data_IF_223885858900
#
_entry.id   IF_223885858900
#
_cell.length_a   1.000
_cell.length_b   1.000
_cell.length_c   1.000
_cell.angle_alpha   90.00
_cell.angle_beta   90.00
_cell.angle_gamma   90.00
#
_symmetry.space_group_name_H-M   'P 1'
#
loop_
_entity.id
_entity.type
_entity.pdbx_description
1 polymer ?
#
# COMPACT_ATOMS: atom_id res chain seq x y z
N UNK A 1 15.40 22.93 1.07
CA UNK A 1 14.49 22.97 0.00
C UNK A 1 13.88 21.49 0.43
N UNK A 2 14.96 20.26 0.33
CA UNK A 2 13.80 18.82 -0.41
C UNK A 2 13.15 18.57 1.28
N UNK A 3 13.80 19.24 2.34
CA UNK A 3 13.30 18.75 3.60
C UNK A 3 11.30 19.11 3.57
N UNK A 4 11.75 20.87 2.99
CA UNK A 4 10.29 21.17 3.60
C UNK A 4 9.45 20.89 2.18
N UNK A 5 9.82 20.74 0.98
CA UNK A 5 8.95 19.96 0.40
C UNK A 5 8.41 18.54 1.18
N UNK A 6 9.63 17.41 1.79
CA UNK A 6 9.26 16.14 2.22
C UNK A 6 8.06 16.13 3.36
N UNK A 7 8.24 16.99 4.29
CA UNK A 7 7.44 17.87 5.45
C UNK A 7 5.77 17.64 5.29
N UNK A 8 6.18 18.27 3.56
CA UNK A 8 4.56 18.88 3.49
C UNK A 8 4.25 17.35 2.40
N UNK A 9 4.51 16.47 1.95
CA UNK A 9 4.09 15.60 0.71
C UNK A 9 4.46 14.00 1.76
N UNK A 10 5.12 13.85 2.59
CA UNK A 10 4.90 12.50 3.00
C UNK A 10 4.95 12.33 4.80
N UNK A 11 5.05 11.63 5.72
CA UNK A 11 4.88 11.80 6.74
C UNK A 11 6.23 11.20 7.31
N UNK A 12 6.83 10.56 6.25
CA UNK A 12 8.74 10.12 6.09
C UNK A 12 10.05 10.79 6.73
N UNK A 13 9.22 12.21 6.45
CA UNK A 13 10.17 13.36 6.37
C UNK A 13 11.36 13.49 7.54
N UNK A 14 10.99 12.73 8.39
CA UNK A 14 12.01 12.45 9.67
C UNK A 14 12.92 11.80 9.58
N UNK A 15 13.24 10.30 8.62
CA UNK A 15 14.00 9.69 8.06
C UNK A 15 15.33 10.84 7.54
N UNK A 16 14.62 12.03 6.66
CA UNK A 16 15.65 12.76 6.38
C UNK A 16 16.44 13.71 7.52
N UNK A 17 15.50 14.07 8.64
CA UNK A 17 16.70 14.88 9.81
C UNK A 17 16.89 13.75 10.93
N UNK A 18 16.96 12.07 10.84
CA UNK A 18 17.44 11.26 11.36
C UNK A 18 18.82 11.09 10.82
N UNK A 19 19.19 10.99 9.51
CA UNK A 19 20.41 11.05 8.69
C UNK A 19 21.26 11.93 8.59
N UNK A 20 20.80 13.29 8.93
CA UNK A 20 21.31 14.45 9.04
C UNK A 20 21.86 14.23 10.70
N UNK A 21 21.02 14.02 11.19
CA UNK A 21 21.24 13.79 12.92
C UNK A 21 22.31 12.49 12.89
N UNK A 22 22.24 11.31 12.32
CA UNK A 22 23.12 10.47 12.63
C UNK A 22 24.56 10.90 11.80
N UNK A 23 24.64 11.70 11.20
CA UNK A 23 26.21 12.07 10.51
C UNK A 23 26.52 13.17 11.24
N UNK A 24 25.68 13.79 11.87
CA UNK A 24 26.05 14.75 13.33
C UNK A 24 26.99 13.88 14.30
N UNK A 25 26.19 12.87 15.12
CA UNK A 25 26.28 12.09 16.45
C UNK A 25 27.66 11.51 15.75
N UNK A 26 27.92 11.21 14.42
CA UNK A 26 29.30 10.08 13.95
C UNK A 26 30.31 11.12 14.11
N UNK A 27 30.18 12.13 14.06
CA UNK A 27 31.21 13.35 13.41
C UNK A 27 31.61 13.57 14.71
N UNK A 28 31.22 14.17 15.81
CA UNK A 28 30.75 13.87 17.67
C UNK A 28 31.61 13.05 18.57
N UNK A 29 31.17 11.61 18.12
CA UNK A 29 31.42 10.45 18.55
C UNK A 29 33.07 10.13 17.90
N UNK A 30 33.12 10.64 16.92
CA UNK A 30 34.83 10.47 16.47
C UNK A 30 35.61 11.25 16.93
N UNK A 31 35.13 12.73 17.28
CA UNK A 31 36.16 13.79 18.16
C UNK A 31 36.38 12.87 19.80
N UNK A 32 35.63 12.37 20.52
CA UNK A 32 35.35 11.39 21.75
C UNK A 32 36.17 10.09 21.58
N UNK A 33 36.43 9.49 20.50
CA UNK A 33 37.27 8.39 20.35
C UNK A 33 38.63 8.51 20.54
N UNK A 34 38.98 10.19 20.42
CA UNK A 34 40.37 9.79 20.17
C UNK A 34 41.30 9.66 19.05
N UNK A 35 40.61 10.00 17.62
CA UNK A 35 40.75 9.88 16.45
C UNK A 35 42.27 11.01 16.00
N UNK A 36 42.98 10.69 15.37
CA UNK A 36 44.21 11.81 15.02
C UNK A 36 44.05 12.77 14.47
N UNK A 37 42.96 12.68 13.72
CA UNK A 37 42.73 14.30 13.19
C UNK A 37 41.41 15.19 14.17
N UNK A 38 41.30 14.84 15.15
CA UNK A 38 40.00 15.39 16.87
C UNK A 38 38.85 15.92 15.48
N UNK A 39 38.20 16.72 16.33
CA UNK A 39 36.85 17.43 15.70
C UNK A 39 36.83 18.20 14.58
N UNK A 40 36.28 17.62 13.63
CA UNK A 40 36.31 18.50 12.57
C UNK A 40 35.43 19.35 12.42
N UNK A 41 35.59 21.07 13.65
CA UNK A 41 34.86 22.19 13.70
C UNK A 41 34.14 22.65 12.22
N UNK A 42 34.16 22.72 11.34
CA UNK A 42 33.76 23.55 10.78
C UNK A 42 33.02 22.40 10.16
N UNK A 43 32.82 21.17 9.96
CA UNK A 43 32.03 19.71 9.34
C UNK A 43 31.00 19.53 10.65
N UNK A 44 31.45 20.16 11.92
CA UNK A 44 29.95 19.46 13.35
C UNK A 44 29.05 20.88 12.94
N UNK A 45 30.05 22.25 12.18
CA UNK A 45 28.97 23.35 12.70
C UNK A 45 28.15 22.93 10.96
N UNK A 46 28.48 22.93 10.18
CA UNK A 46 27.70 22.44 8.69
C UNK A 46 26.77 21.90 9.19
N UNK A 47 26.79 20.58 9.71
CA UNK A 47 25.74 19.18 10.26
C UNK A 47 24.86 19.46 11.19
N UNK A 48 25.65 20.25 12.28
CA UNK A 48 24.45 20.90 13.34
C UNK A 48 23.46 22.15 12.23
N UNK A 49 24.23 23.48 11.99
CA UNK A 49 23.23 23.75 10.98
C UNK A 49 22.31 23.40 10.13
N UNK A 50 22.67 22.04 9.30
CA UNK A 50 21.69 21.56 8.31
C UNK A 50 20.49 20.65 9.01
N UNK A 51 21.41 20.08 10.16
CA UNK A 51 20.21 19.28 11.31
C UNK A 51 18.77 20.20 12.13
N UNK A 52 19.69 21.62 12.24
CA UNK A 52 18.54 22.57 12.72
C UNK A 52 17.89 22.91 11.28
N UNK A 53 18.42 23.43 10.79
CA UNK A 53 17.29 23.78 9.66
C UNK A 53 16.38 22.84 8.97
N UNK A 54 16.94 21.52 8.84
CA UNK A 54 15.87 20.77 8.67
C UNK A 54 14.70 20.10 10.12
N UNK A 55 15.35 20.48 11.24
CA UNK A 55 14.10 20.47 12.06
C UNK A 55 13.25 21.47 12.14
N UNK A 56 13.66 22.88 12.06
CA UNK A 56 13.50 24.09 11.40
C UNK A 56 12.05 24.02 10.32
N UNK A 57 12.59 22.99 9.47
CA UNK A 57 11.69 23.02 8.33
C UNK A 57 10.15 22.41 8.66
N UNK A 58 10.98 21.32 9.46
CA UNK A 58 9.73 20.83 9.74
C UNK A 58 8.44 21.00 10.04
N UNK A 59 8.42 22.13 11.07
CA UNK A 59 7.97 23.04 11.34
C UNK A 59 7.07 24.20 10.23
N UNK A 60 7.67 24.05 8.88
CA UNK A 60 6.88 24.98 8.04
C UNK A 60 5.89 23.74 7.55
N UNK A 61 4.89 22.89 8.22
CA UNK A 61 3.99 22.56 7.33
C UNK A 61 2.22 23.24 8.03
N UNK A 62 1.62 22.62 7.36
CA UNK A 62 0.15 23.72 7.87
C UNK A 62 -0.22 23.13 9.75
N UNK A 63 0.09 22.12 10.08
CA UNK A 63 -0.46 21.32 10.87
C UNK A 63 0.88 21.64 11.82
N UNK A 64 1.73 22.85 11.80
CA UNK A 64 2.98 23.30 12.57
C UNK A 64 3.33 22.40 13.80
N UNK A 65 3.62 22.40 14.73
CA UNK A 65 3.68 21.59 15.79
C UNK A 65 3.42 20.25 15.77
N UNK A 66 1.96 19.79 15.68
CA UNK A 66 1.60 18.59 15.76
C UNK A 66 2.34 17.79 14.77
N UNK A 67 2.30 18.41 13.19
CA UNK A 67 3.30 17.50 12.00
C UNK A 67 4.37 17.29 13.16
N UNK A 68 5.18 18.41 13.06
CA UNK A 68 6.57 18.13 13.58
C UNK A 68 7.03 16.99 14.81
N UNK A 69 6.27 16.89 15.49
CA UNK A 69 5.83 15.94 16.98
C UNK A 69 5.33 14.26 16.34
N UNK A 70 4.69 13.94 15.49
CA UNK A 70 4.24 13.74 14.80
C UNK A 70 4.87 11.77 14.28
N UNK A 71 6.57 11.98 14.10
CA UNK A 71 6.60 11.07 14.11
C UNK A 71 7.41 10.61 15.33
N UNK A 72 7.39 10.98 16.46
CA UNK A 72 7.33 10.38 17.60
C UNK A 72 6.44 9.57 18.19
N UNK A 73 4.78 10.04 17.58
CA UNK A 73 3.99 9.49 17.56
C UNK A 73 3.98 7.91 17.29
N UNK A 74 4.40 8.01 16.40
CA UNK A 74 4.33 6.99 15.07
C UNK A 74 4.94 6.17 15.66
N UNK A 75 6.26 6.39 17.00
CA UNK A 75 7.07 4.96 17.67
C UNK A 75 6.47 4.66 18.21
N UNK A 76 5.39 5.46 19.36
CA UNK A 76 4.05 5.07 19.94
C UNK A 76 3.08 3.68 19.21
N UNK A 77 2.83 4.20 18.17
CA UNK A 77 2.04 3.22 17.13
C UNK A 77 2.88 2.20 16.36
N UNK A 78 4.17 2.18 16.61
CA UNK A 78 4.98 1.02 16.55
C UNK A 78 4.90 0.21 18.07
N UNK A 79 3.42 -0.35 18.57
CA UNK A 79 2.56 -0.91 19.12
C UNK A 79 3.60 -2.60 19.05
N UNK A 80 2.74 -3.24 20.23
CA UNK A 80 2.69 -5.12 19.64
C UNK A 80 2.11 -5.29 18.13
N UNK A 81 2.55 -6.66 17.73
CA UNK A 81 2.70 -6.70 16.86
C UNK A 81 0.89 -6.90 15.91
N UNK A 82 0.47 -7.62 17.61
CA UNK A 82 -1.08 -7.58 17.57
C UNK A 82 -2.02 -6.03 17.45
N UNK A 83 -1.56 -4.98 17.39
CA UNK A 83 -2.06 -3.81 17.66
C UNK A 83 -2.20 -3.51 15.95
N UNK A 84 -0.60 -3.67 15.29
CA UNK A 84 -0.44 -3.52 13.65
C UNK A 84 -1.45 -4.67 13.02
N UNK A 85 -1.53 -5.89 13.53
CA UNK A 85 -2.27 -6.61 12.37
C UNK A 85 -3.07 -6.36 12.24
N UNK A 86 -4.35 -5.58 13.60
CA UNK A 86 -5.20 -5.38 13.65
C UNK A 86 -5.79 -4.71 12.72
N UNK A 87 -5.05 -3.80 12.34
CA UNK A 87 -5.69 -2.85 10.95
C UNK A 87 -5.57 -3.53 9.78
N UNK A 88 -5.21 -4.49 9.73
CA UNK A 88 -5.08 -5.37 8.54
C UNK A 88 -4.24 -4.95 7.35
N UNK A 89 -3.33 -3.86 7.89
CA UNK A 89 -2.02 -3.48 6.70
C UNK A 89 -1.08 -3.93 6.94
N UNK A 90 -0.74 -5.09 6.08
CA UNK A 90 0.24 -6.22 6.12
C UNK A 90 2.22 -5.74 6.09
N UNK A 91 1.76 -4.38 5.34
CA UNK A 91 3.01 -3.71 5.04
C UNK A 91 3.27 -3.23 6.36
N UNK A 92 3.18 -3.14 7.86
CA UNK A 92 3.33 -2.94 9.16
C UNK A 92 3.73 -4.05 9.55
N UNK A 93 3.65 -5.54 9.05
CA UNK A 93 4.10 -5.89 10.03
C UNK A 93 5.90 -6.58 9.71
N UNK A 94 6.06 -7.41 10.71
CA UNK A 94 7.78 -7.69 10.20
C UNK A 94 8.07 -8.31 9.19
N UNK A 95 9.17 -7.66 8.68
CA UNK A 95 9.36 -8.16 6.99
C UNK A 95 9.95 -9.84 7.47
N UNK A 96 10.37 -10.52 8.41
CA UNK A 96 10.86 -11.99 8.12
C UNK A 96 9.56 -12.53 8.59
N UNK A 97 9.24 -13.27 7.90
CA UNK A 97 7.87 -14.24 7.60
C UNK A 97 6.64 -13.69 6.65
N UNK A 98 6.91 -12.21 6.17
CA UNK A 98 6.05 -11.96 5.89
C UNK A 98 6.01 -11.42 4.26
N UNK A 99 7.48 -11.31 4.31
CA UNK A 99 7.88 -11.35 2.50
C UNK A 99 7.89 -12.67 1.89
N UNK A 100 7.51 -12.54 0.70
CA UNK A 100 7.51 -13.65 0.04
C UNK A 100 8.87 -13.74 -0.66
N UNK A 101 9.61 -15.52 -0.53
CA UNK A 101 10.67 -15.59 -0.80
C UNK A 101 11.22 -15.07 -1.71
N UNK A 102 11.05 -14.19 -2.69
CA UNK A 102 11.95 -13.63 -3.27
C UNK A 102 12.23 -12.45 -2.69
N UNK A 103 11.35 -11.37 -1.69
CA UNK A 103 11.62 -10.63 -1.63
C UNK A 103 12.95 -10.56 -0.50
N UNK A 104 12.63 -11.60 0.37
CA UNK A 104 13.25 -12.30 1.32
C UNK A 104 14.83 -12.14 0.82
N UNK A 105 14.81 -13.44 -0.20
CA UNK A 105 16.33 -13.54 -0.57
C UNK A 105 16.75 -11.92 -1.07
N UNK A 106 16.24 -11.07 -1.68
CA UNK A 106 16.48 -10.01 -2.52
C UNK A 106 17.21 -9.30 -1.18
N UNK A 107 16.23 -9.49 -0.06
CA UNK A 107 16.52 -8.33 1.51
C UNK A 107 17.84 -9.01 2.12
N UNK A 108 17.49 -10.22 2.15
CA UNK A 108 18.86 -11.29 2.74
C UNK A 108 20.38 -11.13 2.44
N UNK A 109 20.54 -11.17 0.77
CA UNK A 109 21.82 -10.89 -0.19
C UNK A 109 21.82 -9.69 0.42
N UNK A 110 21.34 -8.46 0.06
CA UNK A 110 21.94 -7.00 -0.03
C UNK A 110 22.82 -6.85 1.64
N UNK A 111 21.82 -6.95 2.39
CA UNK A 111 21.83 -7.19 3.79
C UNK A 111 23.07 -7.58 4.43
N UNK A 112 23.68 -8.99 3.50
CA UNK A 112 24.39 -9.74 3.93
C UNK A 112 25.72 -9.57 3.00
N UNK A 113 25.67 -9.09 1.75
CA UNK A 113 26.86 -8.70 0.73
C UNK A 113 27.11 -6.63 1.37
N UNK A 114 25.76 -6.45 1.81
CA UNK A 114 27.04 -4.75 2.79
C UNK A 114 27.58 -5.05 3.87
N UNK A 115 26.87 -6.39 4.96
CA UNK A 115 27.42 -6.31 6.13
C UNK A 115 28.82 -6.94 5.73
N UNK A 116 29.14 -7.57 4.73
CA UNK A 116 30.20 -8.41 3.97
C UNK A 116 31.21 -6.64 3.50
N UNK A 117 30.95 -6.02 2.95
CA UNK A 117 31.50 -5.23 2.33
C UNK A 117 31.69 -4.22 3.57
N UNK A 118 31.43 -4.27 4.48
CA UNK A 118 31.73 -3.67 5.46
C UNK A 118 32.67 -3.86 6.10
N UNK A 119 32.62 -5.27 6.94
CA UNK A 119 33.29 -6.06 7.03
C UNK A 119 35.08 -6.09 6.82
N UNK A 120 34.65 -6.27 5.59
CA UNK A 120 36.07 -6.09 4.57
C UNK A 120 37.22 -5.00 4.93
N UNK A 121 36.23 -3.71 4.76
CA UNK A 121 36.56 -2.54 5.10
C UNK A 121 36.91 -1.56 6.56
N UNK A 122 36.47 -2.41 7.85
CA UNK A 122 36.41 -2.29 9.03
C UNK A 122 36.81 -0.60 9.74
N UNK A 123 38.72 -1.43 9.25
CA UNK A 123 39.02 -0.07 9.43
C UNK A 123 38.93 1.10 9.01
N UNK A 124 38.62 1.61 7.63
CA UNK A 124 38.01 2.73 7.06
C UNK A 124 36.74 2.69 7.20
N UNK A 125 36.05 2.20 7.46
CA UNK A 125 34.50 2.38 7.41
C UNK A 125 34.00 3.97 7.92
N UNK A 126 33.52 5.00 7.22
CA UNK A 126 32.65 5.77 8.22
C UNK A 126 32.18 5.25 9.37
N UNK A 127 32.20 6.25 10.55
CA UNK A 127 31.27 5.59 12.05
C UNK A 127 29.63 5.95 11.52
N UNK A 128 29.48 7.38 10.38
CA UNK A 128 28.10 7.24 10.11
C UNK A 128 27.67 6.23 9.10
N UNK A 129 28.42 5.10 8.28
CA UNK A 129 27.79 4.51 7.00
C UNK A 129 27.24 3.42 8.16
N UNK A 130 27.84 3.23 9.43
CA UNK A 130 27.53 1.73 10.22
C UNK A 130 26.46 2.35 11.20
N UNK A 131 26.19 3.27 11.72
CA UNK A 131 24.91 4.06 12.01
C UNK A 131 23.83 4.15 11.50
N UNK A 132 24.15 4.14 10.03
CA UNK A 132 22.92 4.40 8.99
C UNK A 132 22.54 3.19 8.69
N UNK A 133 23.50 2.04 8.44
CA UNK A 133 23.19 0.66 8.04
C UNK A 133 22.56 -0.38 9.15
N UNK A 134 22.87 0.24 10.35
CA UNK A 134 22.43 -0.14 11.51
C UNK A 134 21.09 0.20 11.81
N UNK A 135 20.77 1.42 11.63
CA UNK A 135 19.70 2.39 12.03
C UNK A 135 18.26 1.47 10.61
N UNK A 136 18.63 1.71 9.62
CA UNK A 136 18.50 0.52 8.48
C UNK A 136 17.63 -0.08 8.69
N UNK A 137 18.72 -1.31 9.10
CA UNK A 137 18.39 -2.27 8.84
C UNK A 137 17.55 -2.38 10.19
N UNK A 138 17.34 -2.35 11.87
CA UNK A 138 16.44 -2.26 12.12
C UNK A 138 15.41 -2.08 12.28
N UNK A 139 15.41 -0.55 11.13
CA UNK A 139 13.75 -0.66 10.28
C UNK A 139 13.28 -1.59 9.52
N UNK A 140 14.29 -2.12 8.96
CA UNK A 140 13.26 -3.43 8.07
C UNK A 140 13.43 -4.27 8.13
N UNK A 141 14.02 -4.70 9.35
CA UNK A 141 13.38 -6.14 10.65
C UNK A 141 12.01 -5.43 10.69
N UNK A 142 11.70 -4.63 10.93
CA UNK A 142 10.28 -4.06 12.44
C UNK A 142 9.37 -3.88 11.26
N UNK A 143 9.77 -3.42 9.67
CA UNK A 143 8.47 -2.92 8.89
C UNK A 143 8.83 -3.52 7.37
N UNK A 144 7.48 -4.18 7.03
CA UNK A 144 7.87 -4.50 5.54
C UNK A 144 8.37 -3.50 4.37
N UNK A 145 7.39 -2.43 4.81
CA UNK A 145 7.69 -1.53 4.30
C UNK A 145 9.20 -0.59 4.26
N UNK A 146 9.74 -0.45 5.21
CA UNK A 146 10.95 -0.33 5.42
C UNK A 146 12.17 -0.87 4.84
N UNK A 147 11.95 -2.11 4.08
CA UNK A 147 12.83 -3.18 3.43
C UNK A 147 13.67 -2.38 2.24
N UNK A 148 12.45 -1.94 1.44
CA UNK A 148 13.14 -0.80 0.37
C UNK A 148 13.92 0.50 0.60
N UNK A 149 13.63 0.98 2.09
CA UNK A 149 14.25 2.22 2.31
C UNK A 149 15.39 1.71 2.66
N UNK A 150 16.02 0.29 3.26
CA UNK A 150 16.83 -0.25 3.69
C UNK A 150 18.16 -0.25 2.14
N UNK A 151 17.19 -1.06 1.20
CA UNK A 151 17.85 -1.36 -0.19
C UNK A 151 18.14 0.20 -0.57
N UNK A 152 17.62 1.24 -0.71
CA UNK A 152 17.98 2.91 -1.73
C UNK A 152 19.46 3.28 -0.54
N UNK A 153 19.20 3.39 0.89
CA UNK A 153 20.63 3.65 1.38
C UNK A 153 21.50 2.90 1.59
N UNK A 154 21.76 1.51 2.14
CA UNK A 154 22.45 1.06 2.07
C UNK A 154 23.48 0.50 1.10
N UNK A 155 22.55 0.61 -0.57
CA UNK A 155 23.25 0.22 -1.63
C UNK A 155 24.26 1.34 -1.68
N UNK A 156 24.79 2.80 -1.82
CA UNK A 156 25.50 3.44 -1.65
C UNK A 156 26.75 3.04 -0.94
N UNK A 157 26.42 2.61 0.11
CA UNK A 157 27.76 2.49 1.39
C UNK A 157 28.14 0.63 0.77
N UNK A 158 27.68 -0.02 0.23
CA UNK A 158 27.39 -1.22 -0.12
C UNK A 158 28.44 -0.70 -1.44
N UNK A 159 28.19 -0.53 -2.37
CA UNK A 159 29.26 -0.28 -3.78
C UNK A 159 30.68 0.39 -3.08
N UNK A 160 30.60 1.71 -2.75
CA UNK A 160 31.73 2.03 -1.81
C UNK A 160 32.44 1.69 -1.18
N UNK A 161 32.67 0.72 -0.19
CA UNK A 161 33.12 -0.24 0.16
C UNK A 161 33.98 -1.42 -0.51
N UNK A 162 32.65 -1.95 -1.43
CA UNK A 162 32.55 -3.17 -2.01
C UNK A 162 34.04 -2.75 -3.15
N UNK A 163 34.10 -1.23 -3.62
CA UNK A 163 34.95 -0.84 -4.72
C UNK A 163 36.07 -0.51 -3.80
N UNK A 164 36.11 0.24 -2.84
CA UNK A 164 37.65 0.21 -1.71
C UNK A 164 38.15 -1.04 -1.53
N UNK A 165 37.78 -2.08 -1.53
CA UNK A 165 38.26 -3.69 -1.58
C UNK A 165 38.41 -4.24 -3.03
N UNK A 166 37.93 -3.97 -4.17
CA UNK A 166 38.04 -4.76 -5.48
C UNK A 166 39.25 -3.72 -5.99
N UNK A 167 39.46 -2.37 -5.90
CA UNK A 167 40.15 -1.48 -6.36
C UNK A 167 41.22 -2.07 -6.03
N UNK A 168 41.73 -2.75 -4.98
CA UNK A 168 43.02 -3.00 -4.33
C UNK A 168 43.75 -4.52 -5.09
N UNK A 169 42.74 -5.11 -6.15
CA UNK A 169 43.42 -6.35 -6.56
C UNK A 169 43.40 -6.39 -8.47
N UNK A 170 44.62 -6.60 -8.52
CA UNK A 170 45.06 -6.93 -9.99
C UNK A 170 43.80 -7.83 -10.98
N UNK A 171 43.39 -8.00 -11.46
CA UNK A 171 42.48 -8.61 -12.39
C UNK A 171 41.12 -8.14 -12.65
N UNK A 172 40.29 -7.22 -11.26
CA UNK A 172 39.19 -7.33 -10.66
C UNK A 172 38.66 -6.24 -11.97
N UNK A 173 39.45 -5.08 -12.67
CA UNK A 173 39.34 -4.21 -13.43
C UNK A 173 38.92 -4.68 -14.95
N UNK A 174 39.34 -6.02 -15.24
CA UNK A 174 38.94 -6.44 -16.43
C UNK A 174 37.85 -7.36 -15.90
N UNK A 175 37.14 -7.94 -15.16
CA UNK A 175 35.88 -8.30 -14.79
C UNK A 175 34.61 -7.11 -14.28
N UNK A 176 35.42 -5.85 -14.00
CA UNK A 176 34.17 -4.97 -13.65
C UNK A 176 32.96 -4.56 -14.55
N UNK A 177 33.34 -4.70 -15.60
CA UNK A 177 32.80 -4.06 -17.17
C UNK A 177 31.87 -5.56 -17.05
N UNK A 178 32.29 -6.61 -17.36
CA UNK A 178 31.20 -7.96 -17.31
C UNK A 178 30.14 -7.49 -16.40
N UNK A 179 30.92 -7.49 -14.83
CA UNK A 179 29.74 -7.66 -13.79
C UNK A 179 29.40 -6.17 -13.88
N UNK A 180 29.23 -5.02 -14.19
CA UNK A 180 28.95 -3.60 -14.31
C UNK A 180 27.43 -3.75 -15.43
N UNK A 181 27.68 -4.78 -16.18
CA UNK A 181 26.98 -5.20 -17.44
C UNK A 181 25.95 -6.14 -17.13
N UNK A 182 26.61 -6.79 -16.19
CA UNK A 182 25.15 -7.87 -15.77
C UNK A 182 24.36 -7.28 -14.61
N UNK A 183 24.90 -6.39 -13.39
CA UNK A 183 24.24 -5.72 -12.90
C UNK A 183 23.08 -4.97 -13.32
N UNK A 184 23.52 -4.21 -14.56
CA UNK A 184 22.93 -3.08 -15.21
C UNK A 184 21.48 -3.92 -16.19
N UNK A 185 21.96 -5.17 -16.38
CA UNK A 185 21.00 -6.17 -17.04
C UNK A 185 19.94 -6.62 -16.05
N UNK A 186 20.79 -6.90 -14.68
CA UNK A 186 19.48 -7.32 -13.80
C UNK A 186 18.86 -6.14 -12.87
N UNK A 187 18.93 -4.74 -13.37
CA UNK A 187 17.95 -3.84 -12.89
C UNK A 187 16.88 -3.76 -14.18
N UNK A 188 17.46 -3.48 -15.38
CA UNK A 188 16.73 -3.17 -16.63
C UNK A 188 15.95 -4.37 -17.18
N UNK A 189 15.99 -5.34 -16.96
CA UNK A 189 15.25 -6.05 -17.32
C UNK A 189 13.84 -6.37 -16.34
N UNK A 190 13.74 -6.84 -14.75
CA UNK A 190 13.08 -6.40 -13.97
C UNK A 190 12.48 -4.99 -14.33
N UNK A 191 12.73 -3.91 -14.49
CA UNK A 191 12.68 -2.39 -14.65
C UNK A 191 11.85 -2.62 -15.90
N UNK A 192 11.82 -2.88 -17.36
CA UNK A 192 11.43 -3.08 -18.74
C UNK A 192 10.21 -4.03 -18.52
N UNK A 193 10.57 -5.16 -17.33
CA UNK A 193 9.25 -6.08 -17.50
C UNK A 193 8.05 -5.18 -16.27
N UNK A 194 8.21 -4.62 -15.88
CA UNK A 194 7.60 -3.58 -14.77
C UNK A 194 7.06 -2.80 -15.53
N UNK A 195 8.06 -1.71 -16.11
CA UNK A 195 7.21 -0.73 -17.11
C UNK A 195 6.00 -1.51 -18.23
N UNK A 196 6.24 -2.84 -19.03
CA UNK A 196 5.63 -3.33 -19.72
C UNK A 196 3.94 -3.77 -18.97
N UNK A 197 4.25 -4.22 -17.83
CA UNK A 197 3.14 -4.32 -16.35
C UNK A 197 2.80 -5.75 -16.61
N UNK A 198 4.17 -6.82 -17.12
CA UNK A 198 3.84 -7.91 -16.95
C UNK A 198 4.25 -8.47 -15.61
N UNK A 199 5.25 -7.89 -14.90
CA UNK A 199 6.09 -7.89 -13.70
C UNK A 199 4.89 -8.43 -12.55
N UNK A 200 3.14 -7.34 -12.03
CA UNK A 200 2.98 -7.09 -11.28
C UNK A 200 2.38 -8.06 -11.14
N UNK A 201 1.08 -8.90 -12.01
CA UNK A 201 0.13 -10.09 -11.78
C UNK A 201 1.19 -11.19 -11.52
N UNK A 202 2.28 -11.07 -12.08
CA UNK A 202 3.45 -12.10 -11.04
C UNK A 202 3.71 -12.10 -9.81
N UNK A 203 3.79 -11.42 -9.38
CA UNK A 203 3.75 -10.83 -8.24
C UNK A 203 2.56 -10.40 -7.15
N UNK A 204 1.50 -10.78 -7.81
CA UNK A 204 -0.06 -10.92 -7.00
C UNK A 204 -0.12 -9.33 -7.01
N UNK A 205 -0.11 -8.14 -7.70
CA UNK A 205 -0.26 -7.18 -7.52
C UNK A 205 -0.96 -6.83 -8.94
N UNK A 206 -2.41 -6.77 -9.03
CA UNK A 206 -3.30 -6.39 -9.68
C UNK A 206 -2.79 -4.25 -9.89
N UNK A 207 -1.67 -4.11 -10.46
CA UNK A 207 -1.28 -3.11 -10.75
C UNK A 207 -0.83 -2.81 -11.97
N UNK A 208 -1.38 -1.81 -12.85
CA UNK A 208 -0.71 -1.39 -14.06
C UNK A 208 0.20 -0.11 -14.08
N UNK A 209 1.24 -0.09 -14.80
CA UNK A 209 2.18 1.18 -15.01
C UNK A 209 0.97 2.04 -15.82
N UNK A 210 1.25 3.60 -15.65
CA UNK A 210 0.33 4.09 -15.75
C UNK A 210 0.34 5.42 -15.64
N UNK A 211 -0.59 6.52 -15.77
CA UNK A 211 -0.93 7.58 -15.00
C UNK A 211 -2.77 7.72 -14.62
N UNK A 212 -2.82 7.93 -13.86
CA UNK A 212 -4.66 7.45 -12.98
C UNK A 212 -4.74 6.72 -11.76
N UNK A 213 -5.86 6.48 -11.82
CA UNK A 213 -6.05 5.66 -11.08
C UNK A 213 -6.11 4.16 -11.23
N UNK A 214 -6.02 3.02 -10.77
CA UNK A 214 -6.18 1.68 -11.27
C UNK A 214 -7.60 0.96 -10.98
N UNK A 215 -8.45 1.28 -12.09
CA UNK A 215 -9.91 1.06 -11.87
C UNK A 215 -10.92 -0.26 -10.42
N UNK A 216 -9.60 -1.46 -11.02
CA UNK A 216 -10.00 -2.39 -9.05
C UNK A 216 -9.03 -2.18 -7.69
N UNK A 217 -8.03 -0.97 -8.26
CA UNK A 217 -8.05 -0.41 -6.77
C UNK A 217 -8.53 0.68 -6.16
N UNK A 218 -9.16 1.15 -7.25
CA UNK A 218 -9.67 2.60 -6.76
C UNK A 218 -11.47 2.47 -6.87
N UNK A 219 -12.50 3.12 -5.91
CA UNK A 219 -13.97 2.80 -6.92
C UNK A 219 -14.15 3.73 -7.68
N UNK A 220 -13.03 4.06 -8.87
CA UNK A 220 -13.34 5.04 -9.82
C UNK A 220 -14.49 5.64 -10.41
N UNK A 221 -15.53 4.26 -11.01
CA UNK A 221 -16.74 4.13 -11.42
C UNK A 221 -17.84 4.50 -11.19
N UNK A 222 -17.92 3.28 -9.79
CA UNK A 222 -18.93 4.35 -8.64
C UNK A 222 -18.74 5.44 -8.03
N UNK A 223 -17.52 6.10 -8.30
CA UNK A 223 -17.54 7.51 -7.91
C UNK A 223 -18.12 8.51 -9.29
N UNK A 224 -17.74 7.91 -10.22
CA UNK A 224 -18.39 8.89 -11.62
C UNK A 224 -19.57 8.40 -11.36
N UNK A 225 -20.23 7.61 -11.01
CA UNK A 225 -21.88 7.47 -10.97
C UNK A 225 -22.16 8.13 -9.37
N UNK A 226 -21.32 8.37 -8.57
CA UNK A 226 -21.88 9.31 -7.66
C UNK A 226 -22.09 10.58 -7.83
N UNK A 227 -20.57 11.06 -8.72
CA UNK A 227 -20.74 12.59 -9.14
C UNK A 227 -21.71 12.96 -10.23
N UNK A 228 -22.29 12.04 -10.88
CA UNK A 228 -23.60 11.98 -12.17
C UNK A 228 -25.26 11.89 -10.84
N UNK A 229 -24.72 11.35 -9.97
CA UNK A 229 -26.41 11.02 -9.72
C UNK A 229 -26.44 11.67 -8.51
N UNK A 230 -25.43 12.28 -8.19
CA UNK A 230 -25.51 12.95 -6.61
C UNK A 230 -26.33 12.37 -5.46
N UNK A 231 -26.09 11.46 -4.87
CA UNK A 231 -27.37 10.62 -3.78
C UNK A 231 -27.00 10.90 -2.35
N UNK A 232 -28.22 10.96 -1.61
CA UNK A 232 -28.34 12.04 -0.87
C UNK A 232 -27.33 11.43 0.47
N UNK A 233 -26.86 12.73 1.42
CA UNK A 233 -26.15 12.54 2.83
C UNK A 233 -25.28 11.58 2.92
N UNK A 234 -24.45 11.63 3.78
CA UNK A 234 -23.35 10.62 4.18
C UNK A 234 -22.52 9.22 3.18
N UNK A 235 -21.76 9.47 3.01
CA UNK A 235 -21.25 7.52 2.27
C UNK A 235 -20.85 6.81 3.46
N UNK A 236 -21.32 6.43 3.65
CA UNK A 236 -20.51 4.70 4.73
C UNK A 236 -19.33 4.32 3.30
N UNK A 237 -18.22 4.37 3.96
CA UNK A 237 -17.03 3.08 3.05
C UNK A 237 -16.01 2.83 4.31
N UNK A 238 -15.13 2.30 3.43
CA UNK A 238 -14.28 2.02 4.10
C UNK A 238 -13.15 3.17 4.32
N UNK A 239 -12.28 2.63 5.01
CA UNK A 239 -11.00 3.52 5.51
C UNK A 239 -10.05 3.43 3.88
N UNK A 240 -9.63 2.27 3.42
CA UNK A 240 -9.44 2.00 1.77
C UNK A 240 -9.79 2.76 0.73
N UNK A 241 -10.83 3.33 1.26
CA UNK A 241 -11.94 4.40 -0.47
C UNK A 241 -11.39 5.63 0.30
N UNK A 242 -11.76 6.03 1.66
CA UNK A 242 -11.33 7.71 2.11
C UNK A 242 -10.68 8.11 1.14
N UNK A 243 -9.34 8.19 1.15
CA UNK A 243 -8.44 8.65 0.51
C UNK A 243 -8.75 9.35 -0.85
N UNK A 244 -9.37 8.28 -1.73
CA UNK A 244 -9.84 7.95 -3.07
C UNK A 244 -11.17 9.44 -3.14
N UNK A 245 -11.99 9.51 -2.02
CA UNK A 245 -13.32 9.80 -1.71
C UNK A 245 -13.05 11.80 -1.82
N UNK A 246 -12.04 11.55 -0.80
CA UNK A 246 -11.07 12.65 -0.46
C UNK A 246 -10.79 13.68 -1.85
N UNK A 247 -10.27 12.93 -2.98
CA UNK A 247 -9.61 13.48 -3.99
C UNK A 247 -10.60 13.78 -5.01
N UNK A 248 -11.75 13.16 -5.34
CA UNK A 248 -12.97 13.46 -6.13
C UNK A 248 -13.97 14.08 -5.66
N UNK A 249 -14.72 13.70 -4.35
CA UNK A 249 -15.62 14.32 -3.87
C UNK A 249 -15.86 15.70 -2.87
N UNK A 250 -14.15 15.91 -2.53
CA UNK A 250 -14.12 17.20 -1.51
C UNK A 250 -14.75 18.01 -2.43
N UNK A 251 -15.56 19.33 -2.02
CA UNK A 251 -15.77 19.39 -0.46
C UNK A 251 -17.18 18.40 -0.24
N UNK A 252 -18.25 18.09 -1.52
CA UNK A 252 -19.30 17.65 -1.33
C UNK A 252 -19.98 16.80 -0.45
N UNK A 253 -19.02 15.58 -0.38
CA UNK A 253 -19.19 14.37 0.12
C UNK A 253 -17.66 14.26 1.03
N UNK A 254 -17.64 15.09 2.57
CA UNK A 254 -16.62 14.39 3.40
C UNK A 254 -16.89 13.23 3.88
N UNK A 255 -15.59 12.68 4.33
CA UNK A 255 -14.97 11.29 4.14
C UNK A 255 -15.18 10.56 5.72
N UNK A 256 -15.31 9.63 6.18
CA UNK A 256 -15.51 9.51 7.60
C UNK A 256 -14.59 9.08 8.16
N UNK A 257 -13.37 8.33 7.26
CA UNK A 257 -12.23 7.69 7.65
C UNK A 257 -10.91 7.68 6.39
N UNK A 258 -9.97 7.93 6.35
CA UNK A 258 -9.05 7.26 5.30
C UNK A 258 -7.52 6.94 5.84
N UNK A 259 -6.82 6.98 5.23
CA UNK A 259 -5.96 5.75 5.53
C UNK A 259 -4.32 6.76 6.38
N UNK A 260 -4.94 7.80 6.51
CA UNK A 260 -3.78 8.96 7.66
C UNK A 260 -4.42 8.57 9.19
N UNK A 261 -3.78 7.49 9.22
CA UNK A 261 -3.79 6.83 10.88
C UNK A 261 -3.30 7.97 11.96
N UNK A 262 -2.04 8.81 11.23
CA UNK A 262 -1.77 10.18 11.85
C UNK A 262 -2.59 10.92 12.57
N UNK A 263 -3.32 11.32 11.73
CA UNK A 263 -4.78 12.48 12.21
C UNK A 263 -5.89 11.39 12.82
N UNK A 264 -6.28 10.19 12.68
CA UNK A 264 -7.60 9.65 13.25
C UNK A 264 -7.32 9.05 14.12
N UNK A 265 -5.92 8.54 14.86
CA UNK A 265 -5.20 7.61 15.55
C UNK A 265 -6.02 6.53 15.68
N UNK A 266 -5.19 5.40 15.95
CA UNK A 266 -5.88 4.11 16.32
C UNK A 266 -7.45 3.35 16.77
N UNK A 267 -7.67 4.47 17.71
CA UNK A 267 -8.45 3.79 18.80
C UNK A 267 -10.13 3.90 17.77
N UNK A 268 -10.12 5.77 17.31
CA UNK A 268 -11.21 6.24 16.52
C UNK A 268 -11.16 5.32 15.16
N UNK A 269 -10.01 5.06 14.43
CA UNK A 269 -10.00 4.40 13.51
C UNK A 269 -10.69 2.56 13.71
N UNK A 270 -10.25 2.24 14.81
CA UNK A 270 -11.11 0.68 15.71
C UNK A 270 -12.68 0.94 15.54
N UNK A 271 -13.00 2.58 16.12
CA UNK A 271 -14.84 2.38 16.69
C UNK A 271 -15.26 2.67 15.04
N UNK A 272 -14.71 3.35 14.07
CA UNK A 272 -15.36 3.65 12.57
C UNK A 272 -14.90 2.36 11.54
N UNK A 273 -14.66 1.28 11.82
CA UNK A 273 -14.19 0.24 11.27
C UNK A 273 -16.16 -0.76 11.25
N UNK A 274 -16.07 -0.71 9.42
CA UNK A 274 -17.27 -1.20 9.04
C UNK A 274 -16.80 -2.66 8.41
N UNK A 275 -17.40 -3.56 9.67
CA UNK A 275 -17.24 -5.15 9.02
C UNK A 275 -18.04 -6.14 8.37
N UNK A 276 -19.65 -5.44 8.80
CA UNK A 276 -20.34 -6.28 9.04
C UNK A 276 -22.12 -4.84 9.37
N UNK A 277 -22.83 -5.84 9.05
CA UNK A 277 -24.44 -5.25 9.58
C UNK A 277 -24.28 -4.57 10.66
N UNK A 278 -23.99 -5.17 11.61
CA UNK A 278 -24.09 -4.19 13.27
C UNK A 278 -23.07 -3.57 13.17
N UNK A 279 -21.82 -3.19 12.87
CA UNK A 279 -21.31 -2.28 12.33
C UNK A 279 -21.48 -0.98 12.04
N UNK A 280 -21.99 -1.49 10.74
CA UNK A 280 -22.93 -0.12 10.08
C UNK A 280 -24.18 0.26 10.26
N UNK A 281 -24.89 -0.35 10.77
CA UNK A 281 -26.06 0.27 11.59
C UNK A 281 -25.65 0.92 13.20
N UNK A 282 -24.59 0.50 13.65
CA UNK A 282 -24.02 1.18 14.81
C UNK A 282 -23.47 2.86 14.18
N UNK A 283 -22.82 3.05 13.33
CA UNK A 283 -22.53 4.01 12.78
C UNK A 283 -23.38 4.89 12.05
N UNK A 284 -24.17 4.58 11.18
CA UNK A 284 -25.57 4.71 10.69
C UNK A 284 -26.60 5.63 11.90
N UNK A 285 -26.54 5.29 12.72
CA UNK A 285 -27.21 5.84 14.04
C UNK A 285 -26.23 7.07 14.51
N UNK A 286 -25.25 7.16 14.10
CA UNK A 286 -24.40 8.07 14.64
C UNK A 286 -23.79 9.13 13.96
N UNK A 287 -24.04 8.38 12.82
CA UNK A 287 -23.71 9.86 11.46
C UNK A 287 -24.45 10.04 10.27
N UNK A 288 -26.00 9.29 10.30
CA UNK A 288 -26.79 9.16 9.79
C UNK A 288 -26.36 9.18 7.97
N UNK A 289 -26.18 7.90 7.38
CA UNK A 289 -25.69 7.74 6.23
C UNK A 289 -26.97 7.69 5.33
N UNK A 290 -27.07 8.13 3.82
CA UNK A 290 -28.17 8.29 2.72
C UNK A 290 -27.22 7.52 1.88
N UNK A 291 -25.75 7.16 1.67
CA UNK A 291 -25.56 6.22 0.65
C UNK A 291 -24.30 5.53 1.36
N UNK A 292 -24.07 4.14 0.87
CA UNK A 292 -22.90 3.36 1.22
C UNK A 292 -22.43 3.03 0.24
N UNK A 293 -21.06 2.99 -0.38
CA UNK A 293 -20.38 2.79 -1.08
C UNK A 293 -19.42 1.40 -0.23
N UNK A 294 -19.82 0.07 -0.90
CA UNK A 294 -19.12 -1.53 -0.59
C UNK A 294 -18.57 -1.86 -1.67
N UNK A 295 -17.19 -1.79 -0.91
CA UNK A 295 -16.04 -2.90 -1.84
C UNK A 295 -16.23 -4.07 -1.68
N UNK A 296 -15.87 -4.84 -2.71
CA UNK A 296 -15.73 -6.47 -2.57
C UNK A 296 -14.89 -6.43 -3.18
N UNK A 297 -14.14 -7.93 -2.99
CA UNK A 297 -13.12 -8.94 -3.68
C UNK A 297 -13.56 -10.22 -3.79
N UNK A 298 -12.59 -10.84 -4.87
CA UNK A 298 -12.79 -12.08 -5.40
C UNK A 298 -12.47 -13.13 -4.35
N UNK A 299 -13.36 -13.48 -2.87
CA UNK A 299 -13.49 -14.15 -1.87
C UNK A 299 -14.65 -14.66 -2.17
N UNK A 300 -15.14 -15.85 -1.61
CA UNK A 300 -16.11 -16.76 -1.87
C UNK A 300 -17.28 -16.09 -1.64
N UNK A 301 -17.47 -14.68 -1.04
CA UNK A 301 -18.84 -14.17 -1.23
C UNK A 301 -18.04 -12.76 -1.48
N UNK A 302 -18.92 -11.73 -1.50
CA UNK A 302 -19.07 -10.55 -1.61
C UNK A 302 -18.67 -9.72 0.16
N UNK A 303 -18.89 -10.59 1.17
CA UNK A 303 -18.80 -10.29 2.63
C UNK A 303 -20.31 -9.93 3.24
N UNK A 304 -20.21 -9.87 4.44
CA UNK A 304 -21.46 -9.68 5.07
C UNK A 304 -22.00 -8.36 5.57
N UNK A 305 -21.47 -7.57 4.42
CA UNK A 305 -22.15 -6.13 4.48
C UNK A 305 -23.09 -5.44 3.89
N UNK A 306 -22.83 -6.45 2.16
CA UNK A 306 -23.44 -6.80 1.30
C UNK A 306 -24.52 -6.81 1.50
N UNK A 307 -24.73 -8.48 2.17
CA UNK A 307 -25.70 -9.47 2.56
C UNK A 307 -26.70 -8.72 3.25
N UNK A 308 -25.73 -7.78 3.95
CA UNK A 308 -27.11 -7.51 4.77
C UNK A 308 -27.30 -6.55 4.22
N UNK A 309 -26.85 -5.34 3.59
CA UNK A 309 -27.57 -4.31 3.22
C UNK A 309 -28.60 -4.60 2.11
N UNK A 310 -28.09 -5.46 1.20
CA UNK A 310 -29.47 -5.80 0.17
C UNK A 310 -30.56 -6.61 0.95
N UNK A 311 -30.20 -7.31 1.94
CA UNK A 311 -31.30 -8.21 2.83
C UNK A 311 -32.45 -6.77 3.75
N UNK A 312 -31.71 -5.52 3.81
CA UNK A 312 -32.37 -4.49 4.36
C UNK A 312 -33.41 -3.86 3.53
N UNK A 313 -34.58 -3.54 3.67
CA UNK A 313 -35.26 -2.73 2.60
C UNK A 313 -35.45 -1.51 2.73
N UNK A 314 -34.42 -1.31 3.74
CA UNK A 314 -33.89 0.35 3.84
C UNK A 314 -33.00 1.21 2.93
N UNK A 315 -32.45 0.24 2.17
CA UNK A 315 -31.28 -0.03 1.09
C UNK A 315 -32.19 -0.79 -0.01
N UNK A 316 -31.63 0.22 -0.90
CA UNK A 316 -31.67 -0.12 -2.59
C UNK A 316 -30.06 -0.09 -2.99
N UNK A 317 -29.79 -0.87 -3.95
CA UNK A 317 -28.99 -1.38 -4.68
C UNK A 317 -29.35 -0.24 -5.92
N UNK A 318 -28.37 0.67 -6.01
CA UNK A 318 -28.85 1.32 -7.02
C UNK A 318 -27.12 1.70 -8.39
N UNK A 319 -26.58 1.27 -8.33
CA UNK A 319 -25.27 1.32 -8.64
C UNK A 319 -24.35 -0.35 -8.52
N UNK A 320 -23.84 -0.53 -9.88
CA UNK A 320 -23.39 -2.18 -9.38
C UNK A 320 -22.06 -1.90 -10.36
N UNK A 321 -20.82 -2.35 -10.25
CA UNK A 321 -19.36 -2.80 -11.25
C UNK A 321 -19.27 -4.03 -10.58
N UNK A 322 -17.89 -4.78 -10.95
CA UNK A 322 -16.87 -6.03 -11.23
C UNK A 322 -16.22 -5.92 -9.79
N UNK A 323 -16.32 -4.90 -8.81
CA UNK A 323 -15.62 -4.35 -7.09
C UNK A 323 -16.31 -3.31 -6.41
N UNK A 324 -17.49 -2.63 -7.27
CA UNK A 324 -17.90 -1.95 -5.71
C UNK A 324 -19.46 -1.85 -6.30
N UNK A 325 -20.43 -1.60 -5.34
CA UNK A 325 -21.97 -1.36 -4.81
C UNK A 325 -22.28 -0.49 -4.01
N UNK A 326 -22.87 0.28 -4.91
CA UNK A 326 -23.37 1.80 -4.00
C UNK A 326 -24.86 1.30 -3.69
N UNK A 327 -25.50 1.31 -2.33
CA UNK A 327 -26.57 1.18 -2.01
C UNK A 327 -27.13 3.00 -1.66
N UNK A 328 -28.29 3.57 -1.74
CA UNK A 328 -28.63 4.39 -0.61
C UNK A 328 -30.07 4.09 -0.13
N UNK A 329 -30.57 5.00 0.59
CA UNK A 329 -31.84 4.91 1.23
C UNK A 329 -33.08 5.25 0.64
N UNK A 330 -33.77 3.74 0.81
CA UNK A 330 -35.23 3.29 -0.35
C UNK A 330 -35.92 4.26 -0.58
N UNK A 331 -35.66 5.54 0.65
CA UNK A 331 -36.81 7.04 0.40
C UNK A 331 -36.39 8.81 -0.62
N UNK A 332 -34.52 8.08 -1.29
CA UNK A 332 -34.24 8.40 -1.72
C UNK A 332 -34.52 8.77 -3.19
N UNK A 333 -35.61 7.99 -3.61
CA UNK A 333 -36.50 8.77 -5.14
C UNK A 333 -35.39 7.85 -6.31
N UNK A 334 -34.17 7.16 -5.67
CA UNK A 334 -33.26 6.13 -6.93
C UNK A 334 -33.82 4.83 -7.05
N UNK A 335 -33.90 4.79 -8.39
CA UNK A 335 -34.77 2.86 -8.85
C UNK A 335 -33.64 2.50 -8.47
N UNK A 336 -34.00 1.56 -8.28
CA UNK A 336 -32.94 -0.11 -7.98
C UNK A 336 -32.58 -0.70 -9.33
N UNK A 337 -30.82 -0.81 -8.94
CA UNK A 337 -30.52 -1.61 -10.08
C UNK A 337 -31.42 -2.86 -10.74
N UNK A 338 -32.03 -2.73 -12.17
CA UNK A 338 -31.90 -4.23 -12.89
C UNK A 338 -31.08 -4.52 -12.83
N UNK A 339 -30.88 -6.26 -12.30
CA UNK A 339 -29.45 -6.91 -12.17
C UNK A 339 -29.67 -8.25 -13.71
N UNK A 340 -31.41 -7.84 -14.37
CA UNK A 340 -31.99 -8.86 -15.32
C UNK A 340 -31.41 -7.88 -16.73
N UNK A 341 -31.35 -6.84 -16.35
CA UNK A 341 -31.72 -5.81 -17.73
C UNK A 341 -29.89 -5.82 -18.28
N UNK A 342 -29.93 -5.97 -19.82
CA UNK A 342 -28.58 -6.19 -20.29
C UNK A 342 -27.51 -4.50 -20.56
N UNK A 343 -26.56 -5.31 -19.42
CA UNK A 343 -25.60 -4.04 -19.48
C UNK A 343 -25.80 -3.68 -17.69
N UNK A 344 -26.33 -4.11 -16.52
CA UNK A 344 -26.01 -4.51 -15.46
C UNK A 344 -24.53 -4.20 -14.98
N UNK A 345 -23.75 -5.33 -15.42
CA UNK A 345 -22.49 -5.03 -15.50
C UNK A 345 -21.95 -4.87 -17.17
N UNK A 346 -20.64 -3.66 -16.86
CA UNK A 346 -19.74 -3.45 -18.27
C UNK A 346 -19.35 -4.75 -19.02
N UNK A 347 -19.76 -4.31 -20.40
CA UNK A 347 -18.65 -5.34 -21.23
C UNK A 347 -17.24 -5.49 -20.42
N UNK A 348 -17.10 -7.03 -21.06
CA UNK A 348 -15.70 -7.25 -21.08
C UNK A 348 -14.73 -6.89 -22.19
N UNK A 349 -13.60 -6.53 -22.42
CA UNK A 349 -12.87 -5.79 -23.70
C UNK A 349 -12.37 -6.99 -24.10
N UNK A 350 -12.55 -8.67 -23.78
CA UNK A 350 -12.29 -9.38 -24.48
C UNK A 350 -11.04 -9.99 -25.04
N UNK A 351 -10.54 -8.76 -23.75
CA UNK A 351 -8.64 -9.29 -23.90
C UNK A 351 -8.40 -10.66 -23.72
N UNK A 352 -9.11 -11.59 -23.08
CA UNK A 352 -8.72 -12.97 -22.42
C UNK A 352 -7.92 -12.67 -21.59
N UNK A 353 -7.69 -11.67 -20.83
CA UNK A 353 -6.06 -11.65 -19.87
C UNK A 353 -6.74 -11.55 -18.49
N UNK A 354 -5.69 -12.14 -17.01
CA UNK A 354 -5.91 -12.07 -15.65
C UNK A 354 -7.32 -11.23 -15.31
N UNK A 355 -7.44 -10.07 -15.78
CA UNK A 355 -8.57 -8.76 -15.39
C UNK A 355 -9.55 -9.19 -15.84
N UNK A 356 -9.92 -10.28 -16.84
CA UNK A 356 -11.18 -10.38 -17.31
C UNK A 356 -11.88 -11.74 -16.30
N UNK A 357 -10.82 -12.24 -16.35
CA UNK A 357 -11.19 -13.72 -15.11
C UNK A 357 -11.64 -13.14 -13.73
N UNK A 358 -10.66 -11.70 -13.26
CA UNK A 358 -10.73 -11.07 -12.40
C UNK A 358 -12.05 -10.76 -12.26
N UNK A 359 -12.74 -9.88 -12.66
CA UNK A 359 -14.09 -8.97 -13.07
C UNK A 359 -15.08 -10.47 -12.93
N UNK A 360 -15.03 -11.36 -13.56
CA UNK A 360 -15.71 -12.50 -14.03
C UNK A 360 -15.80 -13.46 -12.84
N UNK A 361 -15.20 -13.85 -11.43
CA UNK A 361 -14.77 -14.31 -10.47
C UNK A 361 -15.30 -13.29 -9.59
N UNK A 362 -15.56 -11.89 -9.57
CA UNK A 362 -16.17 -11.00 -8.61
C UNK A 362 -18.00 -10.84 -8.93
N UNK A 363 -18.14 -11.04 -9.92
CA UNK A 363 -19.58 -10.79 -10.87
C UNK A 363 -20.50 -11.79 -10.36
N UNK A 364 -19.16 -13.40 -10.13
CA UNK A 364 -20.26 -14.56 -9.87
C UNK A 364 -20.13 -14.50 -8.79
N UNK A 365 -19.30 -14.37 -7.69
CA UNK A 365 -19.61 -14.00 -5.84
C UNK A 365 -20.26 -12.94 -5.50
N UNK A 366 -20.31 -11.98 -6.20
CA UNK A 366 -21.64 -11.14 -5.50
C UNK A 366 -22.53 -11.65 -5.42
N UNK A 367 -23.28 -11.75 -7.05
CA UNK A 367 -24.52 -12.39 -7.70
C UNK A 367 -24.92 -13.66 -6.88
N UNK A 368 -24.13 -14.28 -6.19
CA UNK A 368 -24.69 -15.56 -5.77
C UNK A 368 -24.61 -15.16 -3.87
N UNK A 369 -23.68 -13.83 -3.49
CA UNK A 369 -24.21 -13.69 -2.09
C UNK A 369 -25.34 -12.68 -2.15
N UNK A 370 -26.32 -12.39 -3.24
CA UNK A 370 -27.50 -11.61 -2.67
C UNK A 370 -28.71 -12.56 -3.57
N UNK A 371 -28.05 -14.15 -3.42
CA UNK A 371 -29.37 -15.31 -3.53
C UNK A 371 -29.57 -15.47 -5.80
N UNK A 372 -28.80 -14.43 -6.38
CA UNK A 372 -28.78 -14.38 -7.79
C UNK A 372 -28.22 -15.17 -8.81
N UNK A 373 -28.35 -16.92 -7.96
CA UNK A 373 -27.48 -17.98 -8.47
C UNK A 373 -27.61 -18.22 -9.96
N UNK A 374 -28.84 -17.68 -10.81
CA UNK A 374 -29.04 -18.47 -12.03
C UNK A 374 -28.34 -17.44 -12.52
N UNK A 375 -27.76 -15.92 -12.98
CA UNK A 375 -26.53 -15.18 -13.00
C UNK A 375 -25.59 -15.08 -12.67
N UNK A 376 -25.06 -15.62 -11.27
CA UNK A 376 -24.07 -15.76 -11.14
C UNK A 376 -23.23 -17.71 -11.67
N UNK A 377 -24.09 -18.35 -12.12
CA UNK A 377 -23.78 -19.18 -12.80
C UNK A 377 -23.59 -19.22 -14.39
N UNK A 378 -24.42 -18.16 -14.59
CA UNK A 378 -24.11 -17.74 -16.13
C UNK A 378 -22.85 -16.99 -16.23
N UNK A 379 -22.23 -16.33 -14.89
CA UNK A 379 -21.16 -15.66 -15.09
C UNK A 379 -19.91 -16.52 -15.02
N UNK A 380 -19.99 -17.48 -14.23
CA UNK A 380 -18.97 -18.64 -14.20
C UNK A 380 -19.00 -19.57 -15.41
N UNK A 381 -19.72 -19.52 -16.24
CA UNK A 381 -19.92 -20.54 -17.74
C UNK A 381 -19.20 -19.34 -18.36
N UNK A 382 -18.98 -17.94 -18.33
CA UNK A 382 -18.16 -17.33 -18.90
C UNK A 382 -16.76 -17.35 -18.86
N UNK A 383 -17.06 -17.60 -17.50
CA UNK A 383 -15.43 -17.43 -16.94
C UNK A 383 -14.60 -19.06 -17.17
N UNK A 384 -15.44 -19.83 -17.30
CA UNK A 384 -14.54 -21.58 -17.54
C UNK A 384 -14.45 -21.44 -19.48
N UNK A 385 -15.54 -21.14 -19.88
CA UNK A 385 -15.28 -20.93 -21.54
C UNK A 385 -13.91 -19.44 -22.15
N UNK A 386 -13.71 -18.44 -21.23
CA UNK A 386 -12.37 -17.93 -21.16
C UNK A 386 -11.01 -18.57 -20.49
N UNK A 387 -11.31 -19.22 -19.54
CA UNK A 387 -10.32 -19.42 -18.58
C UNK A 387 -10.83 -21.11 -18.49
N UNK A 388 -10.60 -21.89 -18.80
CA UNK A 388 -11.01 -23.38 -19.02
C UNK A 388 -10.19 -23.96 -17.97
N UNK A 389 -8.98 -23.72 -16.89
CA UNK A 389 -8.46 -24.19 -16.05
C UNK A 389 -8.21 -23.00 -14.82
N UNK A 390 -9.57 -22.62 -14.90
CA UNK A 390 -9.45 -21.71 -13.43
C UNK A 390 -9.69 -22.22 -12.12
N UNK A 391 -9.32 -21.80 -11.43
CA UNK A 391 -8.73 -22.27 -9.52
C UNK A 391 -10.38 -22.75 -9.07
N UNK A 392 -10.41 -24.18 -8.43
CA UNK A 392 -11.61 -24.61 -8.48
C UNK A 392 -12.85 -24.51 -9.22
N UNK A 393 -12.68 -24.43 -10.61
CA UNK A 393 -13.25 -24.39 -11.60
C UNK A 393 -14.86 -25.59 -11.49
N UNK A 394 -14.46 -26.78 -11.28
CA UNK A 394 -15.37 -27.35 -11.36
C UNK A 394 -16.37 -27.81 -10.24
N UNK A 395 -15.53 -27.25 -8.99
CA UNK A 395 -16.19 -27.10 -7.13
C UNK A 395 -17.38 -26.10 -7.33
N UNK A 396 -17.18 -25.20 -7.98
CA UNK A 396 -17.76 -23.99 -7.66
C UNK A 396 -18.74 -24.12 -8.61
N UNK A 397 -18.54 -24.70 -9.88
CA UNK A 397 -19.87 -24.47 -10.63
C UNK A 397 -20.92 -25.56 -10.36
N UNK A 398 -20.34 -26.82 -9.44
CA UNK A 398 -20.99 -28.35 -8.81
C UNK A 398 -22.35 -27.48 -7.51
N UNK A 399 -21.75 -26.22 -6.86
CA UNK A 399 -22.07 -25.43 -5.73
C UNK A 399 -23.37 -24.88 -6.54
N UNK A 400 -22.95 -24.03 -7.68
CA UNK A 400 -23.52 -22.70 -8.31
C UNK A 400 -24.60 -23.34 -8.68
N UNK A 401 -24.48 -24.60 -9.61
CA UNK A 401 -25.90 -25.48 -9.93
C UNK A 401 -26.37 -26.46 -9.35
N UNK A 402 -26.39 -26.59 -8.27
CA UNK A 402 -27.03 -27.32 -6.82
C UNK A 402 -27.94 -25.74 -6.29
N UNK A 403 -27.09 -24.97 -6.06
CA UNK A 403 -28.13 -23.39 -5.75
C UNK A 403 -28.95 -22.50 -6.46
N UNK A 404 -28.94 -22.96 -8.00
CA UNK A 404 -29.76 -22.62 -8.80
C UNK A 404 -30.94 -23.48 -9.31
N UNK A 405 -30.76 -24.59 -8.42
CA UNK A 405 -31.98 -25.22 -8.85
C UNK A 405 -32.72 -25.61 -7.40
N UNK A 406 -32.74 -25.43 -6.27
CA UNK A 406 -33.09 -24.83 -5.15
C UNK A 406 -34.02 -23.35 -5.04
#
# INVERSE_FOLDING_TARGET
>A
MLQLIWVNTHGLFALGIALCGIHLAAELLRALGGAPQGLRTARVRRLGAVTLLALLAALANPNGLDAALYPLQQLGMIGPVDTRAAFGIAELLPAIGKLTPIKLAVFLTTAGFSAAALALNWRRVPLADLLVWVAFLYLALGAIRNVALFAIVVTPILVRNANAWLDTRPGFAAWSRTASLVVLALVLVPTWDAARGEFYPRDGLLKRPGFGATPWFTPDRAVDWIEENAPPGRIAHTMKTGGYLTWRLYPDYPVLVDGRLEVFGVERFRQLLIRDGKDFARLDAEFGFGTALVRFAPKKNAGPLITWLHANRDWRLVYLDDFDAVFVRADAGHTELDLDAPGAFEALDGSGDWFDELRLRNRTFFLASIGRFDLALAAWNQLLALFPAAENGRSIHAWLESESRS
#
